data_IF_092856134815
#
_entry.id   IF_092856134815
#
_cell.length_a   1.000
_cell.length_b   1.000
_cell.length_c   1.000
_cell.angle_alpha   90.00
_cell.angle_beta   90.00
_cell.angle_gamma   90.00
#
_symmetry.space_group_name_H-M   'P 1'
#
loop_
_entity.id
_entity.type
_entity.pdbx_description
1 polymer ?
#
# COMPACT_ATOMS: atom_id res chain seq x y z
N UNK A 1 26.58 25.04 28.66
CA UNK A 1 26.02 24.01 27.69
C UNK A 1 24.40 24.05 27.62
N UNK A 2 24.76 25.24 26.37
CA UNK A 2 23.00 25.51 25.64
C UNK A 2 22.33 24.49 25.19
N UNK A 3 21.28 23.96 25.82
CA UNK A 3 20.58 22.85 25.20
C UNK A 3 19.89 23.59 23.65
N UNK A 4 20.39 22.97 22.68
CA UNK A 4 19.86 23.81 21.59
C UNK A 4 18.02 23.04 21.23
N UNK A 5 17.21 23.85 22.07
CA UNK A 5 15.81 23.96 21.72
C UNK A 5 15.21 24.28 20.13
N UNK A 6 15.63 22.66 19.57
CA UNK A 6 15.09 22.31 18.00
C UNK A 6 13.63 22.72 18.29
N UNK A 7 13.19 24.60 17.30
CA UNK A 7 12.03 24.10 17.54
C UNK A 7 10.58 23.41 17.14
N UNK A 8 10.62 22.64 17.42
CA UNK A 8 9.22 21.21 17.00
C UNK A 8 8.30 22.18 16.56
N UNK A 9 7.86 23.71 16.72
CA UNK A 9 6.30 23.61 16.66
C UNK A 9 6.81 24.21 15.01
N UNK A 10 7.79 24.81 14.16
CA UNK A 10 8.54 25.09 12.72
C UNK A 10 8.43 23.80 11.65
N UNK A 11 8.89 22.66 12.15
CA UNK A 11 8.91 21.30 11.48
C UNK A 11 7.45 20.66 11.62
N UNK A 12 6.94 20.69 12.84
CA UNK A 12 4.86 20.62 13.06
C UNK A 12 4.46 21.63 11.66
N UNK A 13 4.47 22.53 11.74
CA UNK A 13 4.03 23.44 10.89
C UNK A 13 3.83 23.46 9.42
N UNK A 14 5.08 23.15 9.00
CA UNK A 14 5.61 22.66 7.65
C UNK A 14 5.33 21.36 7.23
N UNK A 15 5.02 20.25 8.34
CA UNK A 15 4.15 18.98 8.06
C UNK A 15 2.88 18.93 7.85
N UNK A 16 2.42 20.45 8.78
CA UNK A 16 0.84 20.61 8.59
C UNK A 16 -0.19 21.22 7.21
N UNK A 17 0.94 21.72 6.97
CA UNK A 17 0.23 22.40 5.79
C UNK A 17 0.29 21.89 4.34
N UNK A 18 1.41 20.72 4.25
CA UNK A 18 1.39 19.15 3.38
C UNK A 18 0.61 18.69 3.45
N UNK A 19 -0.06 18.53 4.60
CA UNK A 19 -0.87 17.79 4.80
C UNK A 19 -2.27 17.53 4.22
N UNK A 20 -2.85 19.29 4.47
CA UNK A 20 -4.21 19.40 4.47
C UNK A 20 -4.16 19.72 2.22
N UNK A 21 -3.13 19.45 1.61
CA UNK A 21 -3.05 19.80 0.07
C UNK A 21 -3.62 18.25 -0.45
N UNK A 22 -4.03 17.06 0.14
CA UNK A 22 -4.41 16.42 -0.44
C UNK A 22 -5.57 15.99 -0.26
N UNK A 23 -6.78 16.67 -1.04
CA UNK A 23 -8.01 16.81 -0.94
C UNK A 23 -8.63 15.81 -1.61
N UNK A 24 -9.20 14.88 -1.05
CA UNK A 24 -10.34 13.65 -1.35
C UNK A 24 -11.64 13.42 -0.79
N UNK A 25 -12.58 13.15 -0.89
CA UNK A 25 -13.55 13.25 -0.43
C UNK A 25 -13.61 11.96 0.98
N UNK A 26 -12.83 12.11 1.89
CA UNK A 26 -12.60 11.33 3.07
C UNK A 26 -13.38 9.81 2.67
N UNK A 27 -14.70 10.38 2.85
CA UNK A 27 -15.60 9.10 3.40
C UNK A 27 -15.82 8.23 2.67
N UNK A 28 -15.55 8.96 1.28
CA UNK A 28 -15.34 7.53 0.11
C UNK A 28 -14.90 6.94 -0.36
N UNK A 29 -13.35 7.35 0.06
CA UNK A 29 -12.22 6.76 0.14
C UNK A 29 -12.66 5.69 1.11
N UNK A 30 -12.71 6.11 2.56
CA UNK A 30 -12.88 4.70 3.40
C UNK A 30 -13.86 3.71 2.93
N UNK A 31 -14.80 4.33 2.80
CA UNK A 31 -15.56 3.10 2.46
C UNK A 31 -15.45 2.24 0.99
N UNK A 32 -15.25 2.72 -0.38
CA UNK A 32 -14.46 2.43 -1.16
C UNK A 32 -13.55 1.53 -0.83
N UNK A 33 -12.15 1.59 -0.04
CA UNK A 33 -11.17 0.87 0.37
C UNK A 33 -11.28 -0.23 1.12
N UNK A 34 -12.27 0.18 2.08
CA UNK A 34 -12.65 -1.18 3.18
C UNK A 34 -13.55 -1.75 2.55
N UNK A 35 -14.52 -1.47 1.62
CA UNK A 35 -14.91 -2.49 0.91
C UNK A 35 -14.59 -3.45 -0.01
N UNK A 36 -13.29 -2.85 -0.89
CA UNK A 36 -12.54 -3.55 -1.36
C UNK A 36 -11.64 -4.56 -0.77
N UNK A 37 -10.94 -4.15 0.36
CA UNK A 37 -10.49 -4.94 1.83
C UNK A 37 -11.19 -6.20 1.43
N UNK A 38 -12.49 -6.03 2.23
CA UNK A 38 -13.17 -6.42 2.91
C UNK A 38 -13.69 -7.68 2.08
N UNK A 39 -14.11 -7.35 0.88
CA UNK A 39 -14.29 -8.09 -0.61
C UNK A 39 -13.33 -9.04 -0.70
N UNK A 40 -12.37 -8.73 -0.54
CA UNK A 40 -11.17 -9.99 -1.09
C UNK A 40 -10.82 -11.03 0.48
N UNK A 41 -10.82 -10.10 1.20
CA UNK A 41 -10.80 -11.31 2.88
C UNK A 41 -11.68 -11.99 2.57
N UNK A 42 -13.40 -11.43 2.43
CA UNK A 42 -14.16 -12.78 2.03
C UNK A 42 -13.98 -14.03 0.89
N UNK A 43 -13.35 -13.30 -0.01
CA UNK A 43 -13.07 -14.19 -1.07
C UNK A 43 -11.83 -15.14 -0.81
N UNK A 44 -11.23 -14.59 0.46
CA UNK A 44 -10.14 -15.91 0.61
C UNK A 44 -10.72 -16.58 1.48
N UNK A 45 -11.45 -16.33 2.60
CA UNK A 45 -12.58 -17.27 3.36
C UNK A 45 -13.48 -18.20 3.19
N UNK A 46 -14.02 -17.48 2.03
CA UNK A 46 -15.03 -18.75 1.42
C UNK A 46 -14.71 -19.48 0.50
N UNK A 47 -13.54 -18.83 -0.51
CA UNK A 47 -12.64 -19.74 -1.51
C UNK A 47 -13.19 -19.89 -2.57
N UNK A 48 -13.68 -18.97 -2.78
CA UNK A 48 -14.85 -18.17 -3.82
C UNK A 48 -13.47 -18.02 -5.17
N UNK A 49 -13.98 -18.45 -6.16
CA UNK A 49 -13.02 -18.65 -7.71
C UNK A 49 -13.96 -18.07 -8.50
N UNK A 50 -13.43 -17.15 -9.57
CA UNK A 50 -14.00 -16.82 -10.83
C UNK A 50 -12.97 -17.46 -11.67
N UNK A 51 -13.91 -18.15 -11.92
CA UNK A 51 -13.11 -19.69 -12.75
C UNK A 51 -12.01 -19.05 -14.01
N UNK A 52 -12.66 -18.44 -14.69
CA UNK A 52 -11.71 -17.68 -15.98
C UNK A 52 -10.99 -16.85 -15.52
N UNK A 53 -10.50 -16.26 -14.54
CA UNK A 53 -9.19 -15.45 -13.95
C UNK A 53 -8.38 -16.37 -13.03
N UNK A 54 -8.83 -17.67 -12.54
CA UNK A 54 -8.17 -18.50 -11.91
C UNK A 54 -7.70 -19.57 -13.10
N UNK A 55 -7.96 -19.86 -13.76
CA UNK A 55 -7.85 -20.26 -15.19
C UNK A 55 -6.12 -19.78 -15.57
N UNK A 56 -6.56 -18.31 -15.74
CA UNK A 56 -5.52 -17.28 -16.22
C UNK A 56 -4.20 -17.32 -15.13
N UNK A 57 -4.91 -17.30 -13.82
CA UNK A 57 -3.70 -17.71 -12.69
C UNK A 57 -3.12 -18.66 -12.65
N UNK A 58 -3.47 -20.11 -13.06
CA UNK A 58 -2.68 -21.23 -13.17
C UNK A 58 -1.44 -21.45 -14.33
N UNK A 59 -1.66 -20.01 -15.30
CA UNK A 59 -0.58 -19.97 -16.27
C UNK A 59 0.68 -19.60 -15.32
N UNK A 60 1.54 -20.21 -15.96
CA UNK A 60 2.96 -20.04 -15.15
C UNK A 60 3.42 -18.46 -15.80
N UNK A 61 3.22 -18.05 -17.48
CA UNK A 61 3.38 -16.81 -17.88
C UNK A 61 2.53 -15.29 -17.16
N UNK A 62 1.17 -15.77 -16.84
CA UNK A 62 0.48 -15.22 -16.32
C UNK A 62 0.93 -14.81 -15.22
N UNK A 63 1.42 -16.17 -14.03
CA UNK A 63 1.89 -15.52 -12.86
C UNK A 63 3.32 -15.00 -12.96
N UNK A 64 4.12 -15.00 -13.57
CA UNK A 64 5.43 -14.23 -14.17
C UNK A 64 5.09 -12.31 -14.34
N UNK A 65 4.11 -12.69 -15.79
CA UNK A 65 4.15 -11.26 -16.09
C UNK A 65 3.29 -9.99 -14.70
N UNK A 66 2.32 -11.00 -14.27
CA UNK A 66 1.38 -10.51 -13.51
C UNK A 66 1.37 -9.88 -12.09
N UNK A 67 3.00 -10.95 -11.42
CA UNK A 67 4.23 -10.38 -10.63
C UNK A 67 5.05 -9.26 -10.36
N UNK A 68 5.71 -9.12 -11.61
CA UNK A 68 6.02 -7.93 -12.34
C UNK A 68 5.53 -6.52 -12.36
N UNK A 69 4.25 -6.99 -12.55
CA UNK A 69 3.09 -5.67 -12.63
C UNK A 69 2.92 -5.26 -11.19
N UNK A 70 2.74 -6.00 -10.64
CA UNK A 70 2.48 -6.15 -9.29
C UNK A 70 3.62 -5.48 -8.63
N UNK A 71 4.65 -5.58 -8.77
CA UNK A 71 6.52 -5.13 -8.12
C UNK A 71 6.51 -3.87 -8.99
N UNK A 72 6.32 -3.49 -10.09
CA UNK A 72 6.18 -2.29 -10.62
C UNK A 72 4.89 -0.67 -9.65
N UNK A 73 3.99 -2.20 -9.27
CA UNK A 73 2.94 -1.24 -8.79
C UNK A 73 3.35 -0.49 -7.91
N UNK A 74 3.97 -1.33 -6.57
CA UNK A 74 4.33 -1.42 -5.49
C UNK A 74 5.29 -0.33 -5.58
N UNK A 75 6.50 -0.26 -6.45
CA UNK A 75 7.24 0.56 -6.56
C UNK A 75 7.10 2.06 -7.17
N UNK A 76 6.15 1.74 -7.79
CA UNK A 76 4.99 3.74 -7.96
C UNK A 76 5.06 3.92 -7.08
N UNK A 77 4.13 3.19 -5.63
CA UNK A 77 4.21 4.08 -4.77
C UNK A 77 5.01 4.89 -3.75
N UNK A 78 6.40 4.36 -4.56
CA UNK A 78 7.94 5.07 -3.49
C UNK A 78 8.06 6.63 -4.52
N UNK A 79 7.16 6.86 -5.42
CA UNK A 79 7.11 8.35 -6.27
C UNK A 79 6.63 8.86 -5.14
N UNK A 80 5.67 8.95 -4.45
CA UNK A 80 5.57 9.93 -3.52
C UNK A 80 6.35 10.40 -2.21
N UNK A 81 7.02 9.57 -1.88
CA UNK A 81 8.59 9.72 -1.30
C UNK A 81 9.51 10.73 -1.89
N UNK A 82 9.64 10.46 -3.13
CA UNK A 82 10.46 11.43 -3.96
C UNK A 82 10.12 12.69 -4.65
N UNK A 83 8.47 12.83 -4.39
CA UNK A 83 8.18 14.39 -4.96
C UNK A 83 7.63 15.26 -3.61
N UNK A 84 8.27 14.01 -2.38
CA UNK A 84 7.73 15.26 -0.72
C UNK A 84 8.14 16.59 -0.45
N UNK A 85 9.33 16.97 -1.31
CA UNK A 85 10.02 18.29 -1.18
C UNK A 85 9.07 19.27 -2.48
N UNK A 86 8.73 18.98 -3.16
CA UNK A 86 7.73 19.87 -4.48
C UNK A 86 6.40 19.38 -3.91
N UNK A 87 5.93 20.90 -3.78
CA UNK A 87 4.75 20.99 -2.82
C UNK A 87 3.57 21.00 -4.02
N UNK A 88 3.82 21.58 -5.33
CA UNK A 88 2.96 21.62 -6.82
C UNK A 88 2.76 19.97 -7.37
N UNK A 89 3.90 19.27 -7.51
CA UNK A 89 3.28 18.00 -7.27
C UNK A 89 2.92 16.94 -6.12
N UNK A 90 3.77 17.31 -4.94
CA UNK A 90 2.75 16.86 -4.02
C UNK A 90 1.30 16.33 -3.87
N UNK A 91 0.19 17.58 -4.41
CA UNK A 91 -0.74 16.81 -4.39
C UNK A 91 -1.22 15.99 -5.28
N UNK A 92 -1.11 16.10 -6.62
CA UNK A 92 -1.25 15.07 -7.53
C UNK A 92 -1.00 13.75 -7.13
N UNK A 93 0.22 13.53 -6.84
CA UNK A 93 1.15 12.46 -6.79
C UNK A 93 0.33 11.43 -5.32
N UNK A 94 0.14 12.19 -4.02
CA UNK A 94 -1.00 11.78 -3.31
C UNK A 94 -2.16 11.41 -3.30
N UNK A 95 -2.89 12.18 -4.38
CA UNK A 95 -3.97 11.49 -4.62
C UNK A 95 -4.21 10.38 -5.43
N UNK A 96 -2.77 10.19 -6.01
CA UNK A 96 -2.85 9.27 -7.12
C UNK A 96 -2.56 8.11 -6.14
N UNK A 97 -1.30 7.97 -5.13
CA UNK A 97 -0.86 7.40 -4.05
C UNK A 97 -2.03 6.69 -3.18
N UNK A 98 -3.43 7.23 -3.07
CA UNK A 98 -4.22 7.37 -2.22
C UNK A 98 -5.25 6.49 -3.04
N UNK A 99 -5.33 6.81 -4.21
CA UNK A 99 -6.54 6.19 -5.24
C UNK A 99 -5.80 4.68 -5.29
N UNK A 100 -4.41 4.68 -5.77
CA UNK A 100 -3.85 3.55 -5.97
C UNK A 100 -4.11 2.62 -4.49
N UNK A 101 -3.40 2.78 -3.35
CA UNK A 101 -3.77 2.43 -2.21
C UNK A 101 -4.90 1.50 -1.89
N UNK A 102 -6.11 2.16 -2.81
CA UNK A 102 -7.48 1.54 -2.41
C UNK A 102 -7.68 0.14 -3.73
N UNK A 103 -7.10 0.89 -4.67
CA UNK A 103 -7.48 -0.53 -5.66
C UNK A 103 -6.22 -1.47 -5.27
N UNK A 104 -4.99 -1.19 -4.53
CA UNK A 104 -4.20 -2.39 -4.52
C UNK A 104 -4.67 -4.37 -4.09
N UNK A 105 -6.01 -4.07 -3.21
CA UNK A 105 -6.58 -5.19 -3.09
C UNK A 105 -6.94 -6.02 -3.99
N UNK A 106 -7.74 -5.32 -4.92
CA UNK A 106 -8.15 -5.65 -6.24
C UNK A 106 -6.93 -6.01 -7.31
N UNK A 107 -5.70 -5.24 -7.13
CA UNK A 107 -4.54 -5.41 -8.16
C UNK A 107 -4.12 -6.91 -7.87
N UNK A 108 -4.15 -6.94 -6.47
CA UNK A 108 -3.17 -8.64 -5.92
C UNK A 108 -4.37 -9.68 -5.87
N UNK A 109 -5.87 -9.36 -5.90
CA UNK A 109 -6.61 -10.52 -6.48
C UNK A 109 -6.94 -11.09 -7.87
N UNK A 110 -6.40 -9.85 -8.85
CA UNK A 110 -6.06 -10.28 -10.06
C UNK A 110 -4.93 -11.12 -10.57
N UNK A 111 -3.73 -11.02 -9.58
CA UNK A 111 -2.91 -11.42 -9.74
C UNK A 111 -2.91 -13.13 -8.91
N UNK A 112 -3.42 -12.73 -7.90
CA UNK A 112 -3.76 -14.19 -7.30
C UNK A 112 -5.34 -14.50 -6.24
N UNK A 113 -5.76 -15.35 -6.62
CA UNK A 113 -7.14 -16.03 -5.56
C UNK A 113 -6.87 -16.57 -4.72
N UNK A 114 -5.40 -17.42 -4.37
CA UNK A 114 -5.32 -18.73 -3.71
C UNK A 114 -4.01 -18.09 -3.14
N UNK A 115 -3.90 -18.60 -1.55
CA UNK A 115 -2.13 -18.30 -1.01
C UNK A 115 -1.66 -19.27 -0.87
N UNK A 116 -0.74 -19.96 -1.94
CA UNK A 116 0.42 -20.90 -1.87
C UNK A 116 0.80 -21.64 -0.61
N UNK A 117 2.53 -21.39 -0.68
CA UNK A 117 3.38 -21.41 0.82
C UNK A 117 2.95 -20.37 1.46
N UNK A 118 3.62 -20.72 2.37
CA UNK A 118 3.49 -20.28 3.79
C UNK A 118 4.30 -18.66 3.60
N UNK A 119 5.23 -18.23 2.89
CA UNK A 119 5.60 -17.25 2.45
C UNK A 119 4.62 -16.24 1.70
N UNK A 120 3.97 -17.21 0.85
CA UNK A 120 2.55 -16.32 -0.17
C UNK A 120 1.87 -16.11 0.93
N UNK A 121 1.61 -16.44 1.96
CA UNK A 121 0.24 -16.55 2.70
C UNK A 121 0.98 -15.19 3.63
N UNK A 122 2.45 -15.24 4.18
CA UNK A 122 2.89 -13.66 4.85
C UNK A 122 3.07 -12.71 3.51
N UNK A 123 3.54 -13.00 2.56
CA UNK A 123 3.34 -11.74 1.70
C UNK A 123 2.32 -11.23 1.76
N UNK A 124 1.17 -12.10 1.40
CA UNK A 124 -0.35 -11.63 0.94
C UNK A 124 -1.08 -10.89 2.45
N UNK A 125 -0.55 -11.59 3.43
CA UNK A 125 -1.11 -11.05 4.55
C UNK A 125 -0.30 -9.46 4.93
N UNK A 126 0.94 -9.14 5.07
CA UNK A 126 1.84 -8.36 4.21
C UNK A 126 1.15 -7.06 4.31
N UNK A 127 1.36 -7.32 2.85
CA UNK A 127 0.43 -6.59 1.52
C UNK A 127 -1.00 -5.91 2.00
N UNK A 128 -2.44 -6.75 2.19
CA UNK A 128 -3.31 -6.03 2.82
C UNK A 128 -3.15 -5.41 4.28
N UNK A 129 -2.32 -5.86 5.28
CA UNK A 129 -1.92 -5.31 6.44
C UNK A 129 -2.10 -3.46 5.82
N UNK A 130 -0.71 -3.76 5.14
CA UNK A 130 0.05 -2.41 4.75
C UNK A 130 -1.35 -1.51 3.79
N UNK A 131 -1.66 -2.35 3.26
CA UNK A 131 -3.36 -1.84 2.08
C UNK A 131 -4.21 -0.97 3.54
N UNK A 132 -4.55 -1.55 4.48
CA UNK A 132 -5.34 -1.13 5.82
C UNK A 132 -4.71 -0.11 6.47
N UNK A 133 -3.31 -0.34 6.60
CA UNK A 133 -2.39 0.96 6.99
C UNK A 133 -2.81 2.36 6.34
N UNK A 134 -2.42 2.14 5.31
CA UNK A 134 -2.56 3.22 4.36
C UNK A 134 -4.09 3.74 4.45
N UNK A 135 -5.31 2.90 4.93
CA UNK A 135 -6.84 3.00 4.60
C UNK A 135 -6.55 4.43 6.22
N UNK A 136 -6.26 4.01 7.30
CA UNK A 136 -6.06 4.43 8.60
C UNK A 136 -5.34 5.77 8.45
N UNK A 137 -4.97 6.24 7.74
CA UNK A 137 -3.61 7.50 7.25
C UNK A 137 -4.32 8.77 8.38
N UNK A 138 -3.49 9.38 9.14
CA UNK A 138 -3.64 10.62 9.55
C UNK A 138 -4.44 11.82 8.94
N UNK A 139 -4.31 11.79 7.73
CA UNK A 139 -4.88 12.69 7.07
C UNK A 139 -6.56 11.65 7.27
N UNK A 140 -6.61 10.82 6.32
CA UNK A 140 -8.28 10.45 6.44
C UNK A 140 -8.90 10.51 7.52
N UNK A 141 -8.39 10.48 8.59
CA UNK A 141 -8.74 10.25 10.09
C UNK A 141 -9.05 11.66 10.77
N UNK A 142 -8.21 12.33 10.23
CA UNK A 142 -7.64 13.92 10.81
C UNK A 142 -7.69 13.93 11.98
N UNK A 143 -6.98 13.15 12.51
CA UNK A 143 -5.60 12.85 13.62
C UNK A 143 -4.79 13.90 13.23
N UNK A 144 -4.35 15.05 14.83
CA UNK A 144 -2.52 15.57 14.42
C UNK A 144 -1.91 15.31 15.18
N UNK A 145 -2.30 14.23 16.08
CA UNK A 145 -1.09 14.02 16.96
C UNK A 145 0.24 13.71 16.01
N UNK A 146 1.58 13.93 16.35
CA UNK A 146 2.77 14.21 16.13
C UNK A 146 3.67 12.11 16.01
N UNK A 147 3.08 11.63 17.35
CA UNK A 147 3.44 10.17 17.44
C UNK A 147 2.44 9.54 16.67
N UNK A 148 0.93 10.08 16.63
CA UNK A 148 0.53 9.15 15.73
C UNK A 148 0.62 9.25 14.11
N UNK A 149 1.13 10.31 13.67
CA UNK A 149 1.25 10.38 12.16
C UNK A 149 3.22 9.88 11.96
N UNK A 150 3.80 9.46 12.89
CA UNK A 150 5.02 9.37 13.03
C UNK A 150 5.50 7.70 12.55
N UNK A 151 4.53 7.38 13.83
CA UNK A 151 4.50 5.62 13.82
C UNK A 151 3.82 5.57 12.91
N UNK A 152 2.51 5.76 12.53
CA UNK A 152 2.08 5.24 11.34
C UNK A 152 2.85 5.78 9.92
N UNK A 153 3.68 6.67 9.69
CA UNK A 153 4.27 6.59 8.47
C UNK A 153 5.42 5.76 8.73
N UNK A 154 6.13 5.44 9.65
CA UNK A 154 7.17 4.20 10.26
C UNK A 154 7.09 2.96 9.87
N UNK A 155 5.35 2.66 10.22
CA UNK A 155 5.02 1.26 10.52
C UNK A 155 4.52 0.56 8.60
N UNK A 156 4.11 1.81 8.15
CA UNK A 156 3.52 2.02 6.70
C UNK A 156 4.81 1.84 5.79
N UNK A 157 5.58 2.44 5.75
CA UNK A 157 6.75 2.33 5.01
C UNK A 157 7.56 1.26 5.19
N UNK A 158 8.13 0.54 6.55
CA UNK A 158 8.60 -0.57 7.13
C UNK A 158 8.15 -1.44 6.63
N UNK A 159 7.31 -1.92 6.29
CA UNK A 159 5.82 -3.22 5.42
C UNK A 159 6.35 -2.70 4.30
N UNK A 160 6.15 -1.72 3.50
CA UNK A 160 6.23 -1.74 2.36
C UNK A 160 7.55 -2.11 1.56
N UNK A 161 8.93 -1.86 2.53
CA UNK A 161 9.98 -2.44 1.69
C UNK A 161 10.09 -3.75 2.71
N UNK A 162 9.40 -4.13 3.63
CA UNK A 162 9.28 -5.35 3.75
C UNK A 162 8.70 -6.51 2.54
N UNK A 163 7.73 -5.88 2.13
CA UNK A 163 6.72 -6.11 0.44
C UNK A 163 7.61 -6.45 -0.42
N UNK A 164 8.32 -5.60 -0.93
CA UNK A 164 9.11 -5.35 -2.12
C UNK A 164 10.21 -6.51 -1.78
N UNK A 165 10.96 -6.36 -0.66
CA UNK A 165 11.87 -7.81 -0.40
C UNK A 165 11.24 -9.15 -0.80
N UNK A 166 9.92 -9.42 -0.13
CA UNK A 166 9.26 -10.51 -0.42
C UNK A 166 8.49 -10.74 -1.86
N UNK A 167 8.72 -9.74 -2.75
CA UNK A 167 8.40 -9.66 -4.07
C UNK A 167 9.15 -10.37 -4.67
N UNK A 168 10.66 -9.43 -4.87
CA UNK A 168 11.80 -9.63 -5.15
C UNK A 168 12.06 -11.26 -5.04
N UNK A 169 11.93 -11.82 -3.40
CA UNK A 169 12.21 -13.40 -3.59
C UNK A 169 11.09 -14.42 -4.13
N UNK A 170 9.70 -13.75 -4.29
CA UNK A 170 8.79 -14.42 -4.64
C UNK A 170 9.10 -14.22 -6.21
N UNK A 171 9.65 -14.26 -6.85
CA UNK A 171 9.71 -13.57 -8.05
C UNK A 171 10.94 -14.20 -8.30
N UNK A 172 11.92 -14.25 -7.45
CA UNK A 172 13.16 -15.37 -7.75
C UNK A 172 12.54 -16.91 -7.81
N UNK A 173 11.71 -17.14 -7.08
CA UNK A 173 11.69 -18.83 -6.94
C UNK A 173 10.32 -19.18 -8.09
N UNK A 174 9.60 -18.12 -8.49
CA UNK A 174 8.58 -18.12 -9.61
C UNK A 174 9.40 -18.60 -10.58
N UNK A 175 10.46 -17.64 -10.88
CA UNK A 175 10.98 -17.48 -12.24
C UNK A 175 12.22 -18.88 -12.08
N UNK A 176 12.80 -19.12 -11.39
CA UNK A 176 13.84 -20.47 -11.13
C UNK A 176 12.82 -22.19 -10.97
N UNK A 177 11.79 -22.08 -10.39
CA UNK A 177 11.07 -23.22 -10.45
C UNK A 177 9.99 -23.68 -11.41
N UNK A 178 9.39 -22.67 -12.07
CA UNK A 178 8.61 -22.89 -13.20
C UNK A 178 8.74 -23.29 -14.16
#
# INVERSE_FOLDING_TARGET
>A
MSFILINNNAFNVKLRTKISECNINSAIFLTLGFTLLLLYLLQLISGYRLEFLYELQQNNYYKQITGYLLLLYVLYQFRLAKVRNNTEQLRYYCSLHKMQGVAAPLVLYVHSMELGYAYQVLLSCLFLFNCFVGLVSPQQLKIRNALYVNSWLILHVSIAILIVGLVLYHLFITYWYS
#
